data_IF_266483056520
#
_entry.id   IF_266483056520
#
_cell.length_a   1.000
_cell.length_b   1.000
_cell.length_c   1.000
_cell.angle_alpha   90.00
_cell.angle_beta   90.00
_cell.angle_gamma   90.00
#
_symmetry.space_group_name_H-M   'P 1'
#
loop_
_entity.id
_entity.type
_entity.pdbx_description
1 polymer ?
#
# COMPACT_ATOMS: atom_id res chain seq x y z
N UNK A 1 -10.21 -19.77 10.97
CA UNK A 1 -9.64 -19.60 10.23
C UNK A 1 -8.59 -18.57 10.44
N UNK A 2 -7.29 -18.92 10.73
CA UNK A 2 -6.55 -18.07 11.46
C UNK A 2 -5.61 -17.09 10.01
N UNK A 3 -5.18 -15.90 10.46
CA UNK A 3 -5.12 -14.51 9.71
C UNK A 3 -3.46 -14.14 10.29
N UNK A 4 -2.64 -13.75 9.63
CA UNK A 4 -1.08 -13.28 9.74
C UNK A 4 -1.16 -12.00 9.26
N UNK A 5 -1.16 -11.01 10.11
CA UNK A 5 -0.66 -9.92 9.51
C UNK A 5 0.86 -9.35 9.48
N UNK A 6 1.38 -9.51 8.83
CA UNK A 6 2.78 -8.68 8.55
C UNK A 6 3.12 -7.51 8.55
N UNK A 7 4.65 -7.09 9.48
CA UNK A 7 4.91 -5.93 9.54
C UNK A 7 3.67 -5.07 10.08
N UNK A 8 3.23 -5.50 10.87
CA UNK A 8 1.71 -4.73 11.58
C UNK A 8 1.75 -3.32 11.85
N UNK A 9 3.40 -3.18 12.38
CA UNK A 9 3.23 -1.65 12.53
C UNK A 9 2.13 -0.56 13.70
N UNK A 10 1.35 0.80 13.16
CA UNK A 10 0.53 1.40 13.80
C UNK A 10 -1.19 1.10 13.14
N UNK A 11 -0.65 -0.14 12.59
CA UNK A 11 -2.60 -0.55 11.96
C UNK A 11 -3.15 -1.55 12.66
N UNK A 12 -3.11 -1.41 14.19
CA UNK A 12 -3.97 -1.82 15.62
C UNK A 12 -5.86 -2.02 14.72
N UNK A 13 -6.42 -0.94 13.71
CA UNK A 13 -7.41 -1.04 13.10
C UNK A 13 -7.60 -1.99 12.08
N UNK A 14 -6.68 -2.50 11.24
CA UNK A 14 -7.15 -3.83 10.66
C UNK A 14 -7.19 -4.82 11.61
N UNK A 15 -5.88 -5.06 12.21
CA UNK A 15 -5.94 -6.67 13.41
C UNK A 15 -7.48 -6.52 13.51
N UNK A 16 -8.03 -5.15 14.42
CA UNK A 16 -9.46 -5.34 14.89
C UNK A 16 -10.46 -5.77 13.59
N UNK A 17 -10.56 -5.17 12.57
CA UNK A 17 -11.74 -5.32 11.09
C UNK A 17 -11.31 -7.13 11.09
N UNK A 18 -9.65 -7.50 10.80
CA UNK A 18 -9.71 -9.25 10.80
C UNK A 18 -10.34 -10.02 11.86
N UNK A 19 -10.08 -9.78 13.16
CA UNK A 19 -10.81 -10.05 14.31
C UNK A 19 -12.36 -10.32 14.14
N UNK A 20 -13.24 -9.03 14.07
CA UNK A 20 -14.30 -8.95 13.54
C UNK A 20 -14.88 -10.15 12.77
N UNK A 21 -14.35 -10.52 11.72
CA UNK A 21 -14.47 -11.12 10.89
C UNK A 21 -14.44 -13.01 11.19
N UNK A 22 -13.56 -13.07 11.78
CA UNK A 22 -12.68 -14.30 12.05
C UNK A 22 -13.04 -15.47 13.33
N UNK A 23 -13.21 -14.03 14.41
CA UNK A 23 -13.63 -14.12 16.24
C UNK A 23 -14.61 -15.12 16.34
N UNK A 24 -16.42 -14.87 14.91
CA UNK A 24 -17.05 -15.61 15.01
C UNK A 24 -17.06 -17.03 14.73
N UNK A 25 -15.94 -17.07 13.41
CA UNK A 25 -15.65 -18.35 13.09
C UNK A 25 -14.86 -19.08 13.38
N UNK A 26 -14.33 -19.08 15.20
CA UNK A 26 -13.32 -19.31 16.12
C UNK A 26 -11.76 -19.43 15.68
N UNK A 27 -11.92 -18.24 14.48
CA UNK A 27 -10.35 -18.34 14.34
C UNK A 27 -9.53 -16.85 15.09
N UNK A 28 -8.16 -16.57 14.76
CA UNK A 28 -7.89 -15.98 15.59
C UNK A 28 -6.71 -15.34 14.32
N UNK A 29 -6.41 -13.82 14.80
CA UNK A 29 -5.20 -12.76 13.73
C UNK A 29 -4.06 -12.65 15.04
N UNK A 30 -2.90 -13.30 14.10
CA UNK A 30 -1.84 -13.17 14.36
C UNK A 30 -0.70 -12.38 13.73
N UNK A 31 0.09 -11.29 14.44
CA UNK A 31 0.96 -10.05 13.92
C UNK A 31 2.02 -10.57 14.08
N UNK A 32 3.14 -10.05 13.12
CA UNK A 32 4.45 -10.27 13.28
C UNK A 32 5.46 -8.44 13.24
N UNK A 33 6.59 -8.19 13.69
CA UNK A 33 6.59 -7.12 13.68
C UNK A 33 8.53 -6.79 13.64
N UNK A 34 9.40 -6.56 13.03
CA UNK A 34 10.90 -6.66 13.74
C UNK A 34 10.43 -5.58 15.43
N UNK A 35 9.56 -5.19 15.68
CA UNK A 35 10.28 -4.73 17.04
C UNK A 35 8.77 -5.09 17.79
N UNK A 36 8.57 -4.72 19.29
CA UNK A 36 7.28 -4.73 20.29
C UNK A 36 6.70 -3.35 20.16
N UNK A 37 7.30 -2.30 20.04
CA UNK A 37 7.14 -1.17 20.05
C UNK A 37 5.55 -0.68 18.64
N UNK A 38 5.19 -2.05 18.41
CA UNK A 38 3.65 -2.06 17.53
C UNK A 38 2.42 -1.77 17.65
N UNK A 39 1.82 -0.79 17.72
CA UNK A 39 0.13 -0.61 18.78
C UNK A 39 -0.45 -1.82 17.63
N UNK A 40 -0.24 -2.79 16.48
CA UNK A 40 -0.38 -3.86 15.93
C UNK A 40 -0.60 -5.27 16.69
N UNK A 41 0.62 -5.50 17.80
CA UNK A 41 0.64 -6.23 18.36
C UNK A 41 -0.10 -6.38 19.66
N UNK A 42 -0.57 -5.06 20.05
CA UNK A 42 -1.59 -4.88 21.38
C UNK A 42 -2.67 -5.88 21.46
N UNK A 43 -3.28 -5.84 20.32
CA UNK A 43 -4.37 -6.12 19.38
C UNK A 43 -4.43 -7.40 18.97
N UNK A 44 -3.37 -8.09 18.46
CA UNK A 44 -3.44 -9.51 18.19
C UNK A 44 -4.05 -10.53 19.29
N UNK A 45 -4.20 -11.12 18.59
CA UNK A 45 -4.23 -12.23 19.72
C UNK A 45 -3.05 -12.92 19.54
N UNK A 46 -2.24 -13.05 18.99
CA UNK A 46 -0.47 -13.28 19.30
C UNK A 46 0.17 -12.31 18.37
N UNK A 47 1.77 -12.26 19.26
CA UNK A 47 2.03 -11.40 18.40
C UNK A 47 3.69 -12.11 18.09
N UNK A 48 4.63 -11.55 17.37
CA UNK A 48 6.04 -12.21 17.22
C UNK A 48 6.83 -11.37 16.63
N UNK A 49 8.03 -11.33 17.48
CA UNK A 49 9.05 -10.38 17.10
C UNK A 49 9.71 -11.23 15.78
N UNK A 50 10.19 -11.14 14.30
CA UNK A 50 10.72 -11.54 13.45
C UNK A 50 11.89 -10.72 13.04
N UNK A 51 12.99 -11.10 12.11
CA UNK A 51 14.11 -10.45 11.54
C UNK A 51 13.81 -10.05 10.89
N UNK A 52 14.45 -8.47 10.32
CA UNK A 52 14.35 -7.77 9.24
C UNK A 52 13.95 -8.67 7.71
N UNK A 53 13.21 -8.00 6.79
CA UNK A 53 13.10 -8.94 5.62
C UNK A 53 14.20 -8.75 4.98
N UNK A 54 15.39 -8.13 4.77
CA UNK A 54 16.51 -7.84 4.27
C UNK A 54 17.65 -9.23 4.95
N UNK A 55 16.82 -9.95 6.24
CA UNK A 55 17.60 -11.01 6.41
C UNK A 55 17.87 -12.27 5.57
N UNK A 56 18.56 -13.46 5.63
CA UNK A 56 18.35 -14.45 4.84
C UNK A 56 17.50 -15.19 5.97
N UNK A 57 17.24 -15.22 6.77
CA UNK A 57 16.45 -15.79 7.72
C UNK A 57 15.12 -16.02 7.93
N UNK A 58 14.72 -14.54 7.05
CA UNK A 58 13.34 -13.80 7.35
C UNK A 58 11.78 -14.57 6.55
N UNK A 59 12.05 -15.48 5.56
CA UNK A 59 11.09 -16.30 4.78
C UNK A 59 11.09 -17.14 5.52
N UNK A 60 12.07 -18.13 6.26
CA UNK A 60 11.85 -19.29 6.68
C UNK A 60 11.59 -19.51 8.37
N UNK A 61 11.91 -18.21 8.69
CA UNK A 61 11.09 -17.42 10.00
C UNK A 61 9.38 -17.51 9.70
N UNK A 62 8.69 -16.60 8.43
CA UNK A 62 7.47 -16.33 8.14
C UNK A 62 7.08 -17.87 8.11
N UNK A 63 7.29 -18.81 7.05
CA UNK A 63 7.23 -19.97 6.92
C UNK A 63 6.63 -21.14 8.27
N UNK A 64 7.80 -21.55 9.21
CA UNK A 64 7.33 -21.65 10.69
C UNK A 64 6.48 -21.22 11.38
N UNK A 65 6.22 -19.82 11.36
CA UNK A 65 5.29 -19.47 11.73
C UNK A 65 3.90 -19.44 11.20
N UNK A 66 4.03 -19.72 10.32
CA UNK A 66 2.65 -19.86 9.37
C UNK A 66 2.08 -21.25 9.49
N UNK A 67 3.59 -22.63 9.66
CA UNK A 67 2.69 -23.76 9.94
C UNK A 67 2.74 -24.01 11.50
N UNK A 68 3.27 -23.19 12.19
CA UNK A 68 3.10 -23.01 14.01
C UNK A 68 1.57 -22.37 14.36
N UNK A 69 1.49 -21.98 13.36
CA UNK A 69 0.03 -21.06 13.99
C UNK A 69 -1.36 -21.36 12.64
N UNK A 70 -0.95 -22.50 11.78
CA UNK A 70 -1.84 -23.30 10.99
C UNK A 70 -2.41 -21.70 10.67
N UNK A 71 -1.70 -20.42 9.45
CA UNK A 71 -2.22 -19.69 9.10
C UNK A 71 -2.81 -20.47 7.54
N UNK A 72 -3.90 -19.67 7.41
CA UNK A 72 -4.28 -19.61 6.20
C UNK A 72 -4.36 -18.95 5.32
N UNK A 73 -4.66 -17.79 5.59
CA UNK A 73 -4.17 -15.99 4.81
C UNK A 73 -2.96 -15.12 5.45
N UNK A 74 -1.96 -15.35 4.73
CA UNK A 74 -1.24 -13.77 4.86
C UNK A 74 -1.10 -12.66 4.01
N UNK A 75 -1.16 -11.12 4.69
CA UNK A 75 -1.07 -9.95 4.43
C UNK A 75 0.03 -9.25 5.07
N UNK A 76 0.89 -9.16 3.72
CA UNK A 76 1.72 -7.85 4.51
C UNK A 76 1.50 -6.59 4.25
N UNK A 77 1.48 -5.63 5.25
CA UNK A 77 1.05 -4.74 5.68
C UNK A 77 2.60 -3.71 5.23
N UNK A 78 3.11 -4.09 4.83
CA UNK A 78 4.45 -3.12 4.22
C UNK A 78 5.20 -3.11 2.93
N UNK A 79 5.18 -2.26 1.81
CA UNK A 79 5.87 -2.30 1.06
C UNK A 79 7.53 -3.36 0.80
N UNK A 80 7.93 -3.37 1.52
CA UNK A 80 9.70 -3.92 1.73
C UNK A 80 9.62 -5.25 1.90
N UNK A 81 8.48 -5.95 2.92
CA UNK A 81 8.64 -7.11 2.98
C UNK A 81 7.93 -8.15 2.15
N UNK A 82 6.96 -7.57 1.12
CA UNK A 82 5.83 -8.48 0.63
C UNK A 82 6.53 -8.96 -0.56
N UNK A 83 8.13 -8.24 -1.21
CA UNK A 83 8.74 -8.97 -2.52
C UNK A 83 9.60 -9.84 -1.90
N UNK A 84 9.79 -10.37 -0.80
CA UNK A 84 10.68 -11.34 -0.28
C UNK A 84 9.33 -12.74 0.20
N UNK A 85 8.70 -12.43 0.44
CA UNK A 85 7.49 -13.66 1.16
C UNK A 85 7.14 -13.70 -0.31
N UNK A 86 6.93 -12.70 -1.55
CA UNK A 86 5.98 -13.35 -3.04
C UNK A 86 6.97 -14.23 -3.68
N UNK A 87 8.76 -14.10 -3.34
CA UNK A 87 9.20 -14.79 -3.92
C UNK A 87 8.94 -16.31 -3.85
N UNK A 88 8.76 -16.53 -2.64
CA UNK A 88 8.56 -17.48 -1.77
C UNK A 88 7.20 -18.45 -1.71
N UNK A 89 6.59 -17.70 -2.40
CA UNK A 89 5.06 -18.33 -2.14
C UNK A 89 5.08 -19.64 -2.21
N UNK A 90 5.37 -20.41 -2.91
CA UNK A 90 5.61 -22.25 -3.00
C UNK A 90 5.47 -22.47 -1.52
N UNK A 91 7.07 -22.20 -0.41
CA UNK A 91 7.24 -22.24 0.37
C UNK A 91 6.07 -22.03 1.33
N UNK A 92 5.04 -20.89 1.16
CA UNK A 92 4.25 -20.83 2.26
C UNK A 92 3.10 -22.11 1.66
N UNK A 93 2.48 -21.80 0.01
CA UNK A 93 1.44 -22.96 -0.24
C UNK A 93 1.75 -24.34 0.64
N UNK A 94 3.02 -24.76 0.63
CA UNK A 94 3.26 -26.36 1.20
C UNK A 94 3.24 -26.21 2.61
N UNK A 95 2.82 -25.35 3.24
CA UNK A 95 2.33 -25.23 4.70
C UNK A 95 0.68 -24.65 4.50
N UNK A 96 -0.07 -24.94 3.27
CA UNK A 96 -1.42 -24.50 3.36
C UNK A 96 -1.71 -22.94 4.03
N UNK A 97 -0.73 -21.91 3.66
CA UNK A 97 -1.18 -20.59 3.69
C UNK A 97 -0.75 -19.94 2.65
N UNK A 98 -1.64 -18.83 1.75
CA UNK A 98 -2.06 -18.15 0.43
C UNK A 98 -1.81 -16.98 1.12
N UNK A 99 -0.70 -16.57 0.07
CA UNK A 99 -0.53 -14.94 0.51
C UNK A 99 -1.09 -14.34 -0.42
N UNK A 100 -1.80 -13.63 0.27
CA UNK A 100 -2.77 -12.16 -0.32
C UNK A 100 -1.85 -10.93 -0.84
N UNK A 101 -1.17 -11.35 -1.45
CA UNK A 101 -0.89 -9.80 -2.11
C UNK A 101 -0.24 -10.48 -3.65
N UNK A 102 0.47 -9.32 -4.36
CA UNK A 102 0.70 -9.34 -5.71
C UNK A 102 2.02 -10.48 -6.20
N UNK A 103 2.36 -10.79 -7.08
CA UNK A 103 3.24 -11.46 -8.06
C UNK A 103 4.48 -10.38 -7.20
N UNK A 104 5.59 -10.82 -6.88
CA UNK A 104 6.96 -10.23 -6.80
C UNK A 104 7.36 -9.35 -8.04
N UNK A 105 7.44 -9.38 -8.87
CA UNK A 105 7.97 -8.79 -9.83
C UNK A 105 6.97 -7.19 -9.99
N UNK A 106 5.57 -7.29 -9.73
CA UNK A 106 4.05 -6.39 -9.67
C UNK A 106 4.99 -5.64 -8.58
N UNK A 107 5.28 -6.04 -7.36
CA UNK A 107 5.48 -6.05 -6.05
C UNK A 107 6.59 -4.92 -6.05
N UNK A 108 7.60 -5.61 -6.54
CA UNK A 108 9.06 -4.71 -6.70
C UNK A 108 9.05 -3.68 -8.14
N UNK A 109 7.90 -3.80 -8.78
CA UNK A 109 7.89 -2.68 -9.88
C UNK A 109 6.86 -1.33 -9.27
N UNK A 110 6.24 -1.62 -8.11
CA UNK A 110 5.59 -1.00 -7.47
C UNK A 110 6.54 0.27 -6.26
N UNK A 111 7.12 -0.60 -5.78
CA UNK A 111 8.25 -0.41 -4.92
C UNK A 111 9.24 0.62 -5.75
N UNK A 112 9.45 0.92 -6.99
CA UNK A 112 10.29 1.86 -7.88
C UNK A 112 9.19 2.67 -8.47
N UNK A 113 8.97 4.04 -7.83
CA UNK A 113 7.79 5.10 -8.45
C UNK A 113 8.14 5.01 -9.64
N UNK A 114 9.34 5.39 -9.87
CA UNK A 114 9.76 5.48 -11.35
C UNK A 114 9.08 4.38 -12.44
N UNK A 115 10.12 3.67 -12.17
CA UNK A 115 9.54 2.20 -13.04
C UNK A 115 8.21 1.90 -13.09
N UNK A 116 7.19 1.91 -11.81
CA UNK A 116 5.48 2.24 -11.64
C UNK A 116 4.90 3.20 -12.43
N UNK A 117 5.62 4.72 -12.98
CA UNK A 117 5.20 5.80 -13.87
C UNK A 117 5.27 4.90 -15.24
N UNK A 118 6.82 4.86 -15.48
CA UNK A 118 6.88 3.74 -17.00
C UNK A 118 6.11 2.81 -17.42
N UNK A 119 6.00 2.09 -16.36
CA UNK A 119 5.01 0.72 -16.79
C UNK A 119 2.82 1.79 -16.74
N UNK A 120 2.67 2.63 -15.82
CA UNK A 120 1.52 3.10 -15.92
C UNK A 120 1.58 3.84 -17.41
N UNK A 121 2.08 4.23 -17.77
CA UNK A 121 2.52 5.18 -19.29
C UNK A 121 1.85 3.92 -20.06
N UNK A 122 3.06 3.51 -20.52
CA UNK A 122 2.69 2.04 -20.84
C UNK A 122 1.48 1.34 -21.19
N UNK A 123 0.39 1.24 -20.49
CA UNK A 123 -1.08 0.99 -19.87
C UNK A 123 -1.99 2.24 -20.29
N UNK A 124 -1.35 3.36 -21.13
CA UNK A 124 -2.34 4.24 -20.99
C UNK A 124 -2.86 4.87 -19.63
N UNK A 125 -2.27 4.63 -18.93
CA UNK A 125 -2.47 5.19 -17.63
C UNK A 125 -1.31 6.80 -17.17
N UNK A 126 -1.88 8.45 -17.26
CA UNK A 126 -1.45 9.17 -17.20
C UNK A 126 -0.99 9.04 -15.61
N UNK A 127 0.41 9.58 -15.60
CA UNK A 127 1.24 9.96 -14.58
C UNK A 127 1.36 11.39 -14.35
N UNK A 128 2.25 12.09 -13.52
CA UNK A 128 2.83 13.28 -13.34
C UNK A 128 4.06 12.97 -14.45
N UNK A 129 4.64 13.91 -15.29
CA UNK A 129 5.74 13.73 -16.12
C UNK A 129 6.85 13.89 -15.50
N UNK A 130 7.60 12.91 -15.77
CA UNK A 130 8.99 12.50 -14.44
C UNK A 130 10.03 12.39 -15.23
N UNK A 131 11.17 12.26 -14.76
CA UNK A 131 12.97 12.77 -14.63
C UNK A 131 13.28 12.39 -14.11
N UNK A 132 14.38 12.09 -14.16
CA UNK A 132 15.88 11.56 -13.81
C UNK A 132 17.35 12.51 -12.99
N UNK A 133 17.35 13.76 -13.80
CA UNK A 133 18.25 14.56 -13.91
C UNK A 133 17.43 16.00 -13.42
N UNK A 134 18.44 16.77 -12.94
CA UNK A 134 18.14 18.08 -13.27
C UNK A 134 18.12 18.58 -14.48
N UNK A 135 19.18 18.87 -15.43
CA UNK A 135 19.07 18.99 -16.65
C UNK A 135 18.01 18.51 -17.59
N UNK A 136 17.57 17.00 -17.44
CA UNK A 136 15.64 16.81 -18.10
C UNK A 136 14.61 17.51 -17.49
N UNK A 137 14.95 18.00 -16.19
CA UNK A 137 13.74 18.71 -15.32
C UNK A 137 13.90 20.20 -16.50
N UNK A 138 14.77 21.08 -16.13
CA UNK A 138 15.05 22.24 -17.07
C UNK A 138 14.67 22.18 -18.51
N UNK A 139 14.61 20.86 -19.14
CA UNK A 139 15.00 21.02 -20.80
C UNK A 139 13.39 20.39 -20.70
N UNK A 140 12.50 19.83 -20.33
CA UNK A 140 11.25 19.18 -20.19
C UNK A 140 9.71 19.38 -19.21
N UNK A 141 10.51 20.05 -18.28
CA UNK A 141 8.82 20.90 -17.13
C UNK A 141 9.20 22.43 -16.55
N UNK A 142 8.14 22.52 -15.95
CA UNK A 142 8.03 23.89 -15.75
C UNK A 142 7.79 23.99 -14.27
N UNK A 143 8.16 25.32 -13.43
CA UNK A 143 7.67 25.11 -11.91
C UNK A 143 6.68 25.68 -11.43
N UNK A 144 6.02 25.25 -10.69
CA UNK A 144 6.58 24.00 -9.44
C UNK A 144 6.64 23.09 -9.53
N UNK A 145 8.03 22.50 -9.47
CA UNK A 145 8.52 20.87 -9.34
C UNK A 145 7.82 20.51 -8.20
N UNK A 146 7.85 19.02 -8.27
CA UNK A 146 8.36 17.91 -6.90
C UNK A 146 9.64 17.00 -7.23
N UNK A 147 10.29 16.99 -6.63
CA UNK A 147 11.51 16.24 -5.70
C UNK A 147 10.98 15.17 -5.04
N UNK A 148 11.37 13.68 -5.34
CA UNK A 148 10.82 13.00 -3.90
C UNK A 148 12.30 11.51 -4.13
N UNK A 149 12.18 11.21 -3.01
CA UNK A 149 12.97 9.94 -3.38
C UNK A 149 12.35 8.55 -4.04
N UNK A 150 13.06 7.56 -5.08
CA UNK A 150 12.43 7.01 -5.95
C UNK A 150 12.11 5.94 -5.78
N UNK A 151 12.90 5.37 -4.31
CA UNK A 151 11.91 4.96 -2.97
C UNK A 151 11.90 5.05 -1.91
N UNK A 152 10.46 5.08 -1.43
CA UNK A 152 10.83 5.49 -0.04
C UNK A 152 9.01 5.71 0.34
N UNK A 153 8.45 5.86 1.68
CA UNK A 153 7.52 6.37 2.25
C UNK A 153 6.89 6.89 3.01
N UNK A 154 5.77 7.23 3.51
CA UNK A 154 5.35 8.39 4.53
C UNK A 154 5.47 9.98 4.03
N UNK A 155 5.63 10.25 2.59
CA UNK A 155 6.47 11.34 2.06
C UNK A 155 7.46 12.04 2.61
N UNK A 156 8.19 11.46 3.21
CA UNK A 156 9.24 11.80 3.53
C UNK A 156 10.26 12.11 2.51
N UNK A 157 10.89 13.16 2.40
CA UNK A 157 11.97 13.43 1.38
C UNK A 157 11.13 14.15 0.49
N UNK A 158 10.14 14.63 0.41
CA UNK A 158 9.11 14.83 -0.93
C UNK A 158 9.19 17.07 -0.63
N UNK A 159 9.47 17.06 -1.84
CA UNK A 159 9.81 19.03 -1.84
C UNK A 159 8.96 19.29 -2.76
N UNK A 160 8.56 20.27 -2.26
CA UNK A 160 7.68 21.22 -3.67
C UNK A 160 8.89 22.51 -3.93
N UNK A 161 9.38 22.54 -5.11
CA UNK A 161 10.00 23.64 -4.98
C UNK A 161 9.67 24.57 -6.55
N UNK A 162 10.03 25.83 -6.63
CA UNK A 162 9.50 27.15 -6.80
C UNK A 162 10.82 27.74 -7.78
N UNK A 163 12.44 27.33 -7.51
CA UNK A 163 13.17 27.60 -8.45
C UNK A 163 14.11 26.68 -8.75
N UNK A 164 15.44 27.19 -9.26
CA UNK A 164 16.30 26.32 -9.67
C UNK A 164 17.14 25.96 -8.57
N UNK A 165 17.59 27.47 -7.55
CA UNK A 165 18.73 26.83 -6.78
C UNK A 165 17.97 26.10 -5.10
N UNK A 166 16.31 26.13 -4.85
CA UNK A 166 15.77 25.59 -4.30
C UNK A 166 15.85 23.70 -5.15
N UNK A 167 15.57 23.46 -6.17
CA UNK A 167 15.41 22.36 -7.06
C UNK A 167 16.87 21.78 -6.85
N UNK A 168 18.37 22.51 -6.75
CA UNK A 168 19.49 21.74 -6.71
C UNK A 168 19.56 21.25 -5.26
N UNK A 169 19.14 22.28 -3.90
CA UNK A 169 18.72 22.24 -2.72
C UNK A 169 17.96 20.42 -2.48
N UNK A 170 16.77 20.99 -2.62
CA UNK A 170 15.76 19.38 -2.83
C UNK A 170 16.24 18.21 -3.31
N UNK A 171 17.34 18.13 -3.99
CA UNK A 171 17.92 17.08 -4.79
C UNK A 171 18.84 16.38 -3.99
N UNK A 172 19.42 17.18 -3.60
CA UNK A 172 20.63 16.83 -2.43
C UNK A 172 19.98 15.85 -1.04
N UNK A 173 18.92 16.71 -0.14
CA UNK A 173 18.20 16.52 0.56
C UNK A 173 17.67 14.83 0.30
N UNK A 174 17.01 14.74 -0.77
CA UNK A 174 16.25 13.64 -1.42
C UNK A 174 17.24 12.50 -1.78
N UNK A 175 18.14 12.84 -2.36
CA UNK A 175 19.45 11.63 -2.30
C UNK A 175 19.99 11.28 -0.91
N UNK A 176 20.05 11.54 -0.12
CA UNK A 176 20.39 11.44 1.27
C UNK A 176 18.98 10.67 2.39
N UNK A 177 17.98 11.04 2.02
CA UNK A 177 16.95 10.19 2.46
C UNK A 177 16.76 9.12 1.65
N UNK A 178 17.12 9.01 0.24
CA UNK A 178 17.22 7.66 -0.48
C UNK A 178 18.12 6.90 -0.15
N UNK A 179 19.31 6.94 0.22
CA UNK A 179 20.45 6.51 1.11
C UNK A 179 20.14 5.75 1.93
N UNK A 180 19.50 6.36 2.91
CA UNK A 180 19.09 5.37 4.16
C UNK A 180 17.55 5.03 3.46
N UNK A 181 16.63 4.63 2.98
CA UNK A 181 15.95 3.62 2.47
C UNK A 181 16.68 2.75 1.53
N UNK A 182 17.64 2.90 0.38
CA UNK A 182 18.24 1.58 0.62
C UNK A 182 18.90 0.51 0.79
N UNK A 183 19.13 1.06 2.24
CA UNK A 183 19.82 0.12 3.01
C UNK A 183 18.85 -1.01 3.67
N UNK A 184 17.57 -0.45 3.76
CA UNK A 184 16.64 -1.35 4.33
C UNK A 184 16.10 -2.75 3.16
N UNK A 185 16.20 -1.80 1.86
CA UNK A 185 15.43 -3.23 0.82
C UNK A 185 16.31 -3.25 -0.14
N UNK A 186 17.00 -4.91 -0.22
CA UNK A 186 18.13 -5.36 -1.42
C UNK A 186 17.55 -5.42 -2.83
N UNK A 187 15.81 -4.79 -2.76
CA UNK A 187 15.61 -5.27 -4.26
C UNK A 187 16.01 -3.32 -5.06
N UNK A 188 16.64 -2.42 -3.89
CA UNK A 188 16.86 -0.95 -4.67
C UNK A 188 18.19 -1.22 -5.23
N UNK A 189 18.34 -1.34 -6.52
CA UNK A 189 19.38 -0.64 -6.99
C UNK A 189 19.77 0.83 -7.20
N UNK A 190 20.91 0.39 -6.60
CA UNK A 190 21.89 2.02 -5.91
C UNK A 190 22.99 2.40 -7.24
N UNK A 191 22.77 1.52 -7.91
CA UNK A 191 23.30 2.06 -9.48
C UNK A 191 22.72 3.03 -9.88
N UNK A 192 21.24 2.94 -9.70
CA UNK A 192 20.47 3.70 -10.81
C UNK A 192 20.35 4.88 -10.16
N UNK A 193 20.08 6.12 -10.70
CA UNK A 193 19.19 7.30 -10.38
C UNK A 193 18.47 7.11 -8.96
N UNK A 194 18.61 8.05 -7.33
CA UNK A 194 17.96 8.17 -6.52
C UNK A 194 16.95 8.67 -6.43
N UNK A 195 16.68 9.85 -6.65
CA UNK A 195 15.72 10.81 -6.62
C UNK A 195 15.50 10.82 -8.01
N UNK A 196 13.94 11.31 -8.33
CA UNK A 196 12.88 11.49 -9.47
C UNK A 196 12.32 13.22 -8.96
N UNK A 197 12.31 13.72 -10.21
CA UNK A 197 11.57 15.33 -10.35
C UNK A 197 10.17 14.98 -11.12
N UNK A 198 9.40 15.61 -10.82
CA UNK A 198 7.95 15.40 -11.47
C UNK A 198 7.37 17.00 -11.47
N UNK A 199 6.65 17.09 -12.44
CA UNK A 199 5.82 18.23 -12.91
C UNK A 199 4.55 18.59 -11.46
N UNK A 200 4.38 19.63 -10.97
CA UNK A 200 3.46 19.60 -9.80
C UNK A 200 2.10 19.27 -10.33
N UNK A 201 1.12 18.79 -9.64
CA UNK A 201 -0.36 19.05 -10.12
C UNK A 201 -1.25 19.48 -9.19
N UNK A 202 -1.75 20.49 -9.26
CA UNK A 202 -2.50 21.52 -8.79
C UNK A 202 -3.59 20.69 -9.02
N UNK A 203 -4.61 19.82 -8.26
CA UNK A 203 -5.95 19.41 -8.10
C UNK A 203 -5.69 18.67 -6.74
N UNK A 204 -7.32 18.12 -6.50
CA UNK A 204 -7.94 17.45 -5.33
C UNK A 204 -7.42 16.07 -5.38
N UNK A 205 -7.12 15.53 -4.31
CA UNK A 205 -6.45 14.42 -4.34
C UNK A 205 -7.21 13.24 -3.90
N UNK A 206 -7.47 12.01 -4.58
CA UNK A 206 -8.14 10.99 -4.15
C UNK A 206 -7.14 9.83 -3.99
N UNK A 207 -7.81 9.13 -2.98
CA UNK A 207 -7.03 7.23 -2.69
C UNK A 207 -8.50 6.49 -3.68
N UNK A 208 -7.91 5.20 -4.00
CA UNK A 208 -8.99 4.24 -4.79
C UNK A 208 -8.27 3.02 -3.51
N UNK A 209 -8.70 1.89 -3.70
CA UNK A 209 -8.64 0.81 -2.35
C UNK A 209 -8.96 -0.07 -4.40
N UNK A 210 -8.29 -0.98 -4.60
CA UNK A 210 -8.26 -1.80 -5.95
C UNK A 210 -8.88 -2.87 -5.36
N UNK A 211 -9.68 -3.81 -5.43
CA UNK A 211 -9.69 -5.06 -5.12
C UNK A 211 -10.55 -6.41 -5.88
N UNK A 212 -8.90 -6.94 -5.75
CA UNK A 212 -9.21 -8.20 -6.99
C UNK A 212 -10.03 -9.72 -5.48
N UNK A 213 -10.02 -10.79 -6.57
CA UNK A 213 -10.09 -11.89 -5.38
C UNK A 213 -8.65 -12.87 -5.20
N UNK A 214 -9.09 -13.76 -4.40
CA UNK A 214 -8.29 -14.80 -4.55
C UNK A 214 -7.56 -15.28 -5.80
N UNK A 215 -8.19 -15.39 -6.97
CA UNK A 215 -7.64 -15.39 -8.31
C UNK A 215 -7.11 -14.36 -9.13
N UNK A 216 -6.80 -12.90 -8.61
CA UNK A 216 -6.72 -12.32 -8.96
C UNK A 216 -7.37 -11.58 -10.16
N UNK A 217 -8.99 -11.97 -9.93
CA UNK A 217 -10.05 -11.37 -10.79
C UNK A 217 -10.54 -9.95 -10.40
N UNK A 218 -10.79 -8.57 -11.12
CA UNK A 218 -11.05 -7.61 -10.09
C UNK A 218 -12.63 -8.13 -9.88
N UNK A 219 -12.60 -7.38 -8.77
CA UNK A 219 -14.11 -6.99 -7.73
C UNK A 219 -14.89 -5.88 -7.83
N UNK A 220 -14.22 -4.95 -7.30
CA UNK A 220 -14.13 -3.69 -7.11
C UNK A 220 -13.14 -2.74 -6.85
N UNK A 221 -13.37 -1.25 -7.10
CA UNK A 221 -12.55 -0.20 -6.82
C UNK A 221 -13.44 0.96 -5.74
N UNK A 222 -12.98 1.20 -4.74
CA UNK A 222 -13.90 2.28 -3.73
C UNK A 222 -12.67 3.29 -3.70
N UNK A 223 -13.02 4.59 -4.29
CA UNK A 223 -12.49 5.91 -4.25
C UNK A 223 -12.85 6.95 -3.32
N UNK A 224 -12.29 7.64 -2.60
CA UNK A 224 -12.32 8.40 -1.20
C UNK A 224 -11.86 9.51 -2.16
N UNK A 225 -12.25 10.79 -1.27
CA UNK A 225 -11.98 12.40 -1.85
C UNK A 225 -11.23 12.63 -0.40
N UNK A 226 -10.11 12.88 -0.91
CA UNK A 226 -9.08 13.28 0.55
C UNK A 226 -9.10 14.66 0.71
N UNK A 227 -9.17 15.43 2.13
CA UNK A 227 -9.45 16.56 2.63
C UNK A 227 -8.22 17.13 3.72
N UNK A 228 -8.18 16.32 4.04
CA UNK A 228 -6.49 16.24 5.29
C UNK A 228 -5.87 15.13 5.12
N UNK A 229 -4.75 15.29 5.40
CA UNK A 229 -3.17 15.18 5.48
C UNK A 229 -2.70 15.17 6.62
N UNK A 230 -1.91 13.78 7.39
CA UNK A 230 -0.96 13.95 8.69
C UNK A 230 0.44 13.27 8.27
N UNK A 231 1.12 13.74 8.04
CA UNK A 231 2.45 13.06 8.21
C UNK A 231 2.39 12.15 7.05
N UNK A 232 1.85 12.54 5.52
CA UNK A 232 1.87 11.63 4.55
C UNK A 232 0.87 10.90 4.66
N UNK A 233 -0.34 10.63 5.69
CA UNK A 233 -1.41 9.64 5.58
C UNK A 233 -2.40 10.73 5.85
N UNK A 234 -4.14 9.89 4.77
CA UNK A 234 -4.83 10.39 5.03
C UNK A 234 -5.54 10.75 6.21
N UNK A 235 -5.93 12.00 7.13
CA UNK A 235 -6.41 12.14 7.97
C UNK A 235 -8.21 12.73 8.14
N UNK A 236 -8.55 12.87 6.87
CA UNK A 236 -9.80 13.35 6.59
C UNK A 236 -9.99 12.73 5.36
N UNK A 237 -11.57 11.80 4.55
CA UNK A 237 -11.67 11.62 3.79
C UNK A 237 -13.30 11.10 3.26
N UNK A 238 -13.78 11.45 2.21
CA UNK A 238 -15.43 11.35 2.14
C UNK A 238 -15.24 10.20 0.70
N UNK A 239 -16.18 9.01 1.29
CA UNK A 239 -16.20 8.13 -0.07
C UNK A 239 -17.62 9.28 -1.08
N UNK A 240 -16.45 8.99 -2.07
CA UNK A 240 -17.11 9.66 -3.60
C UNK A 240 -17.76 8.01 -4.60
N UNK A 241 -18.39 8.46 -5.93
CA UNK A 241 -18.74 7.91 -7.11
C UNK A 241 -17.75 8.80 -7.87
N UNK A 242 -16.69 7.87 -8.68
CA UNK A 242 -16.23 8.84 -9.50
C UNK A 242 -15.40 8.03 -10.84
N UNK A 243 -16.49 7.51 -11.27
CA UNK A 243 -16.35 6.29 -12.84
C UNK A 243 -15.00 6.38 -13.37
N UNK A 244 -14.68 7.51 -13.47
CA UNK A 244 -13.22 7.95 -14.28
C UNK A 244 -11.61 7.09 -13.80
N UNK A 245 -12.04 7.24 -12.48
CA UNK A 245 -10.75 6.69 -11.71
C UNK A 245 -10.92 5.46 -11.55
N UNK A 246 -12.24 4.87 -11.07
CA UNK A 246 -12.80 3.35 -11.09
C UNK A 246 -12.50 2.31 -12.52
N UNK A 247 -12.67 3.25 -13.86
CA UNK A 247 -12.28 2.13 -15.05
C UNK A 247 -10.62 2.25 -15.12
N UNK A 248 -9.82 3.31 -14.69
CA UNK A 248 -8.48 3.27 -14.37
C UNK A 248 -7.88 2.05 -13.60
N UNK A 249 -8.78 1.96 -12.54
CA UNK A 249 -8.12 1.35 -11.87
C UNK A 249 -8.63 0.08 -11.72
N UNK A 250 -9.81 -0.17 -12.85
CA UNK A 250 -10.04 -1.85 -13.34
C UNK A 250 -8.72 -1.83 -14.26
N UNK A 251 -8.48 -1.24 -15.05
CA UNK A 251 -7.13 -1.59 -15.95
C UNK A 251 -6.42 -2.01 -15.49
N UNK A 252 -5.84 -1.17 -14.36
CA UNK A 252 -4.40 -1.38 -13.51
C UNK A 252 -4.54 -2.85 -12.73
N UNK A 253 -6.30 -3.33 -11.79
CA UNK A 253 -6.34 -4.49 -11.35
C UNK A 253 -6.08 -5.33 -12.03
N UNK A 254 -6.45 -5.54 -13.41
CA UNK A 254 -6.21 -6.57 -14.44
C UNK A 254 -4.82 -6.76 -14.82
N UNK A 255 -3.88 -5.87 -15.38
CA UNK A 255 -2.63 -5.96 -15.19
C UNK A 255 -1.88 -6.19 -13.85
N UNK A 256 -2.01 -5.96 -13.11
CA UNK A 256 -1.38 -6.47 -11.81
C UNK A 256 -1.84 -7.87 -11.32
N UNK A 257 -3.28 -8.56 -11.97
CA UNK A 257 -3.83 -10.01 -10.69
C UNK A 257 -3.32 -9.71 -9.61
N UNK A 258 -3.05 -8.95 -8.58
CA UNK A 258 -3.17 -9.05 -7.45
C UNK A 258 -4.00 -9.34 -6.81
N UNK A 259 -3.87 -10.15 -5.45
CA UNK A 259 -4.50 -10.70 -4.44
C UNK A 259 -4.74 -9.77 -3.19
N UNK A 260 -6.27 -9.24 -3.10
CA UNK A 260 -7.19 -8.30 -2.15
C UNK A 260 -6.86 -7.02 -2.27
N UNK A 261 -6.60 -6.27 -1.42
CA UNK A 261 -6.67 -4.94 -1.70
C UNK A 261 -5.41 -4.14 -2.07
N UNK A 262 -5.18 -3.57 -3.13
CA UNK A 262 -4.00 -2.46 -3.80
C UNK A 262 -4.75 -0.68 -3.53
N UNK A 263 -4.19 -0.26 -2.84
CA UNK A 263 -3.87 1.26 -2.14
C UNK A 263 -3.42 1.60 -3.63
N UNK A 264 -4.07 2.98 -4.18
CA UNK A 264 -3.69 4.32 -4.85
C UNK A 264 -3.87 5.41 -4.62
N UNK A 265 -2.65 6.67 -5.25
CA UNK A 265 -2.95 7.47 -4.84
C UNK A 265 -3.38 8.44 -6.50
N UNK A 266 -4.26 9.56 -6.52
CA UNK A 266 -4.79 9.80 -7.93
C UNK A 266 -4.97 11.46 -7.42
N UNK A 267 -4.22 12.48 -8.87
CA UNK A 267 -4.97 13.83 -8.59
C UNK A 267 -6.09 13.94 -9.40
N UNK A 268 -6.94 13.98 -9.37
CA UNK A 268 -8.49 14.34 -10.04
C UNK A 268 -8.90 15.53 -10.58
N UNK A 269 -9.45 16.03 -11.06
CA UNK A 269 -10.37 17.12 -11.48
C UNK A 269 -11.83 16.90 -12.46
N UNK A 270 -12.76 16.99 -12.53
CA UNK A 270 -13.98 16.43 -13.22
C UNK A 270 -13.36 17.24 -14.50
N UNK A 271 -13.78 16.66 -15.53
CA UNK A 271 -13.57 16.99 -17.01
C UNK A 271 -11.68 16.66 -17.40
N UNK A 272 -11.29 15.85 -16.66
CA UNK A 272 -9.91 15.48 -16.82
C UNK A 272 -9.49 14.12 -16.83
N UNK A 273 -8.51 13.57 -17.56
CA UNK A 273 -8.23 12.35 -17.27
C UNK A 273 -7.30 12.11 -15.41
N UNK A 274 -7.76 11.29 -14.58
CA UNK A 274 -7.34 10.99 -13.51
C UNK A 274 -5.92 10.79 -14.25
N UNK A 275 -4.57 10.95 -12.87
CA UNK A 275 -3.38 11.40 -12.65
C UNK A 275 -3.13 10.34 -11.74
N UNK A 276 -2.67 9.51 -11.87
CA UNK A 276 -2.06 8.38 -10.91
C UNK A 276 -0.94 8.79 -10.62
N UNK A 277 -0.47 8.75 -9.17
CA UNK A 277 0.81 9.48 -8.39
C UNK A 277 1.25 7.95 -7.68
N UNK A 278 0.78 7.16 -7.38
CA UNK A 278 1.39 6.06 -6.66
C UNK A 278 0.41 4.63 -6.45
N UNK A 279 1.00 3.45 -6.69
CA UNK A 279 0.56 2.03 -6.10
C UNK A 279 1.20 1.33 -5.35
N UNK A 280 0.34 0.71 -4.27
CA UNK A 280 0.98 0.27 -3.31
C UNK A 280 -0.08 -1.05 -2.77
N UNK A 281 1.08 -1.83 -3.11
CA UNK A 281 -0.50 -3.60 -3.18
C UNK A 281 -0.07 -3.82 -2.32
N UNK A 282 -0.97 -3.40 -0.99
CA UNK A 282 -1.36 -3.99 -0.27
C UNK A 282 -2.19 -3.10 0.30
N UNK A 283 -3.08 -3.21 2.06
CA UNK A 283 -4.01 -2.34 2.42
C UNK A 283 -3.28 -1.44 2.57
N UNK A 284 -3.77 0.32 2.70
CA UNK A 284 -3.28 1.60 2.40
C UNK A 284 -3.70 1.76 4.16
N UNK A 285 -3.03 2.67 4.38
CA UNK A 285 -3.32 3.83 5.31
C UNK A 285 -4.72 5.23 5.25
N UNK A 286 -5.30 4.71 4.09
CA UNK A 286 -6.77 5.19 3.79
C UNK A 286 -7.84 4.39 3.40
N UNK A 287 -7.14 3.02 4.14
CA UNK A 287 -8.26 1.91 3.73
C UNK A 287 -9.56 1.72 4.93
N UNK A 288 -9.46 2.40 6.40
CA UNK A 288 -10.45 2.69 7.34
C UNK A 288 -11.49 3.82 7.08
N UNK A 289 -11.27 4.47 5.84
CA UNK A 289 -12.46 5.21 5.27
C UNK A 289 -13.58 4.92 4.82
N UNK A 290 -12.78 3.27 4.05
CA UNK A 290 -13.48 2.46 3.01
C UNK A 290 -14.07 1.99 3.76
N UNK A 291 -13.70 1.61 4.67
CA UNK A 291 -14.62 0.13 6.01
C UNK A 291 -14.90 0.83 6.18
N UNK A 292 -15.22 2.17 6.78
CA UNK A 292 -16.21 2.79 7.34
C UNK A 292 -17.40 3.14 6.40
N UNK A 293 -17.35 3.45 5.17
CA UNK A 293 -18.08 3.90 4.09
C UNK A 293 -19.01 2.43 4.02
N UNK A 294 -18.73 1.00 4.40
CA UNK A 294 -19.24 0.08 4.36
C UNK A 294 -18.98 -0.95 3.55
N UNK A 295 -17.56 -0.87 3.11
CA UNK A 295 -16.87 -1.90 2.14
C UNK A 295 -15.38 -2.58 3.34
N UNK A 296 -16.14 -3.97 3.49
CA UNK A 296 -15.64 -4.96 4.39
C UNK A 296 -14.83 -6.19 3.75
N UNK A 297 -13.31 -5.49 3.37
CA UNK A 297 -12.26 -5.94 2.30
C UNK A 297 -11.66 -7.49 3.20
N UNK A 298 -11.37 -7.38 4.67
CA UNK A 298 -11.28 -8.33 4.88
C UNK A 298 -12.40 -9.58 5.51
N UNK A 299 -13.72 -9.16 5.49
CA UNK A 299 -14.57 -10.13 5.24
C UNK A 299 -14.28 -10.55 3.84
N UNK A 300 -14.49 -10.12 2.51
CA UNK A 300 -14.08 -10.51 1.32
C UNK A 300 -13.41 -11.82 1.42
N UNK A 301 -11.74 -11.25 1.77
CA UNK A 301 -10.65 -12.65 1.67
C UNK A 301 -11.11 -13.34 2.36
N UNK A 302 -11.47 -13.88 3.60
CA UNK A 302 -12.02 -14.83 4.12
C UNK A 302 -13.39 -15.16 3.91
N UNK A 303 -14.29 -15.02 2.50
CA UNK A 303 -15.20 -15.47 2.13
C UNK A 303 -14.35 -16.53 1.14
N UNK A 304 -13.78 -15.48 0.19
CA UNK A 304 -13.21 -15.99 -0.69
C UNK A 304 -11.73 -17.61 -0.35
N UNK A 305 -11.58 -17.41 0.65
CA UNK A 305 -10.68 -18.67 0.99
C UNK A 305 -11.46 -19.81 1.66
N UNK A 306 -12.47 -19.18 2.24
CA UNK A 306 -13.91 -20.53 2.04
C UNK A 306 -14.33 -20.82 0.98
N UNK A 307 -14.37 -20.57 -0.42
CA UNK A 307 -14.80 -21.22 -1.54
C UNK A 307 -16.44 -20.08 -1.61
N UNK A 308 -16.65 -18.81 -0.85
CA UNK A 308 -17.67 -18.37 -1.14
C UNK A 308 -17.38 -16.77 -2.04
N UNK A 309 -18.59 -17.14 -3.19
CA UNK A 309 -18.13 -15.89 -3.81
C UNK A 309 -19.12 -15.44 -3.86
N UNK A 310 -19.58 -14.19 -2.63
CA UNK A 310 -20.92 -13.06 -2.51
C UNK A 310 -20.43 -11.77 -2.94
N UNK A 311 -21.38 -11.07 -2.79
CA UNK A 311 -21.18 -9.28 -2.70
C UNK A 311 -21.19 -8.45 -1.59
N UNK A 312 -21.63 -9.56 -0.66
CA UNK A 312 -21.98 -9.40 1.14
C UNK A 312 -21.05 -8.11 1.43
N UNK A 313 -19.85 -8.16 1.47
CA UNK A 313 -18.90 -7.44 1.95
C UNK A 313 -19.06 -5.80 1.60
N UNK A 314 -19.26 -5.80 0.59
CA UNK A 314 -19.60 -4.04 -0.01
C UNK A 314 -21.27 -3.33 -0.31
N UNK A 315 -22.29 -4.54 0.39
CA UNK A 315 -23.51 -4.10 -0.04
C UNK A 315 -23.88 -3.52 0.80
N UNK A 316 -23.29 -2.60 1.88
CA UNK A 316 -23.66 -1.72 2.92
C UNK A 316 -22.54 -0.33 2.57
N UNK A 317 -21.72 -0.99 1.44
CA UNK A 317 -20.77 0.34 0.63
C UNK A 317 -22.04 1.85 0.50
N UNK A 318 -21.81 2.84 1.06
CA UNK A 318 -22.36 4.17 0.85
C UNK A 318 -21.24 5.37 0.16
N UNK A 319 -21.72 6.28 -0.47
CA UNK A 319 -20.81 7.41 -1.06
C UNK A 319 -21.06 8.51 -0.27
N UNK A 320 -20.54 9.53 0.02
CA UNK A 320 -21.15 10.86 0.96
C UNK A 320 -20.55 10.48 2.60
N UNK A 321 -19.97 9.16 2.80
CA UNK A 321 -19.20 8.73 4.22
C UNK A 321 -18.06 9.94 4.34
N UNK A 322 -18.44 10.93 5.20
CA UNK A 322 -17.45 11.56 5.76
C UNK A 322 -16.46 10.86 7.18
N UNK A 323 -15.49 10.75 6.99
CA UNK A 323 -14.65 9.98 8.16
C UNK A 323 -13.57 11.05 8.39
N UNK A 324 -13.16 10.66 9.25
CA UNK A 324 -11.95 11.60 10.08
C UNK A 324 -10.72 10.93 11.15
N UNK A 325 -10.31 10.60 10.84
CA UNK A 325 -8.74 10.08 11.89
C UNK A 325 -8.99 10.53 13.29
N UNK A 326 -8.58 10.21 14.33
CA UNK A 326 -7.82 10.27 15.64
C UNK A 326 -7.32 9.50 16.28
N UNK A 327 -6.58 10.08 17.13
CA UNK A 327 -5.76 9.15 17.92
C UNK A 327 -6.07 8.73 18.77
N UNK A 328 -5.34 6.90 19.03
CA UNK A 328 -5.80 6.20 20.03
C UNK A 328 -4.59 6.04 20.96
N UNK A 329 -4.56 6.02 22.11
CA UNK A 329 -3.66 5.44 23.10
C UNK A 329 -3.79 3.65 23.62
N UNK A 330 -2.64 3.51 23.58
CA UNK A 330 -2.52 1.69 24.03
C UNK A 330 -1.55 1.71 25.12
N UNK A 331 -1.87 1.37 26.51
CA UNK A 331 -1.02 1.54 27.58
C UNK A 331 -0.67 -0.18 27.19
N UNK A 332 0.23 -0.40 27.79
CA UNK A 332 1.47 -1.55 28.17
C UNK A 332 1.61 -1.67 29.71
N UNK A 333 1.16 -1.95 30.38
CA UNK A 333 1.24 -2.77 32.09
C UNK A 333 3.18 -3.34 31.73
N UNK A 334 3.91 -3.05 32.75
CA UNK A 334 5.42 -3.01 32.93
C UNK A 334 5.19 -4.93 33.21
#
# INVERSE_FOLDING_TARGET
>A
MNILLSAVGRRAYLVKYFQDVVHPLGGRVYATNTTSNATGFFVADEARIVPPSASSEYVDVMVELCKEWNIRLLFSLHDWDAPALARAREKFFAVGTILVMGRSEILTACLDKYKMVKLMEGLGVRCPKTVLSIKDALARLSFPLIVKPRWGQGSIGIFKVNALDELEAAVMFAERNARDFASLCPEIDQTQPQVMIQEFISAPEFGCDIVNDLSGRFRKAFVKRKFAMRSGETDAAESVDCGEIQEVAKRIAKWSSHFGCMDSDWFFQDGSDPILIELNPRFGGGYPFTHCAGANVPLACVNWAMGKDDDEWYRSFRTGVRTFKDISLFVKDA
#
